data_IF_805869235168
#
_entry.id   IF_805869235168
#
_cell.length_a   1.000
_cell.length_b   1.000
_cell.length_c   1.000
_cell.angle_alpha   90.00
_cell.angle_beta   90.00
_cell.angle_gamma   90.00
#
_symmetry.space_group_name_H-M   'P 1'
#
loop_
_entity.id
_entity.type
_entity.pdbx_description
1 polymer ?
#
# COMPACT_ATOMS: atom_id res chain seq x y z
N UNK A 1 26.35 -1.20 -18.97
CA UNK A 1 25.57 -2.18 -17.86
C UNK A 1 25.70 -1.74 -16.74
N UNK A 2 24.86 -1.35 -15.76
CA UNK A 2 25.44 -1.53 -14.71
C UNK A 2 24.66 -2.59 -13.27
N UNK A 3 25.67 -3.66 -12.79
CA UNK A 3 24.69 -4.21 -12.31
C UNK A 3 25.58 -4.68 -10.43
N UNK A 4 25.31 -5.03 -9.98
CA UNK A 4 25.58 -4.70 -8.05
C UNK A 4 26.61 -6.15 -7.78
N UNK A 5 28.43 -5.91 -7.39
CA UNK A 5 29.14 -7.19 -7.78
C UNK A 5 28.48 -7.94 -6.70
N UNK A 6 27.73 -7.56 -5.54
CA UNK A 6 28.11 -8.03 -4.26
C UNK A 6 26.75 -8.36 -3.92
N UNK A 7 25.79 -8.60 -5.09
CA UNK A 7 24.49 -8.66 -5.01
C UNK A 7 23.79 -10.34 -4.18
N UNK A 8 23.02 -10.56 -2.87
CA UNK A 8 23.26 -11.34 -2.37
C UNK A 8 24.00 -12.77 -2.59
N UNK A 9 25.33 -12.45 -2.44
CA UNK A 9 26.74 -13.26 -2.63
C UNK A 9 26.91 -14.02 -1.54
N UNK A 10 25.99 -13.76 -0.52
CA UNK A 10 26.42 -14.26 1.00
C UNK A 10 25.67 -15.45 1.48
N UNK A 11 25.87 -16.23 2.15
CA UNK A 11 25.58 -17.56 2.67
C UNK A 11 23.83 -17.23 3.29
N UNK A 12 23.69 -16.25 3.54
CA UNK A 12 22.30 -15.64 3.76
C UNK A 12 21.80 -15.05 2.49
N UNK A 13 20.62 -15.32 1.41
CA UNK A 13 19.86 -15.29 1.01
C UNK A 13 18.71 -13.73 0.97
N UNK A 14 18.57 -12.46 1.11
CA UNK A 14 17.66 -11.85 1.53
C UNK A 14 16.43 -11.45 0.84
N UNK A 15 16.44 -12.13 -0.27
CA UNK A 15 15.23 -11.80 -1.23
C UNK A 15 15.42 -12.53 -2.37
N UNK A 16 14.54 -12.04 -3.73
CA UNK A 16 14.46 -12.74 -5.11
C UNK A 16 16.04 -12.00 -5.54
N UNK A 17 16.58 -12.68 -6.58
CA UNK A 17 17.80 -12.24 -7.41
C UNK A 17 17.82 -11.36 -8.19
N UNK A 18 18.56 -10.90 -9.17
CA UNK A 18 18.37 -9.83 -10.10
C UNK A 18 18.63 -10.75 -10.99
N UNK A 19 18.36 -10.39 -12.30
CA UNK A 19 18.86 -10.89 -13.77
C UNK A 19 19.59 -9.99 -14.50
N UNK A 20 21.31 -10.81 -14.47
CA UNK A 20 22.17 -10.05 -15.08
C UNK A 20 21.91 -9.73 -16.58
N UNK A 21 21.15 -10.61 -17.56
CA UNK A 21 21.10 -9.84 -19.01
C UNK A 21 19.84 -9.29 -18.95
N UNK A 22 19.02 -8.54 -18.10
CA UNK A 22 18.00 -7.50 -18.45
C UNK A 22 18.89 -6.50 -17.50
N UNK A 23 18.55 -4.90 -18.31
CA UNK A 23 19.10 -3.63 -17.25
C UNK A 23 18.09 -3.57 -16.13
N UNK A 24 18.88 -2.98 -15.22
CA UNK A 24 18.06 -2.75 -13.96
C UNK A 24 16.79 -1.99 -13.92
N UNK A 25 16.77 -0.80 -15.03
CA UNK A 25 15.61 -0.23 -15.59
C UNK A 25 14.34 -0.86 -15.86
N UNK A 26 14.56 -2.13 -16.18
CA UNK A 26 13.41 -2.75 -16.94
C UNK A 26 12.93 -4.14 -15.72
N UNK A 27 13.97 -3.98 -14.28
CA UNK A 27 13.30 -4.84 -13.23
C UNK A 27 12.41 -4.45 -12.06
N UNK A 28 11.22 -4.64 -12.54
CA UNK A 28 10.11 -4.02 -12.02
C UNK A 28 10.11 -3.93 -10.22
N UNK A 29 10.61 -5.66 -9.95
CA UNK A 29 10.07 -5.67 -8.21
C UNK A 29 11.76 -4.75 -7.66
N UNK A 30 12.90 -4.68 -8.35
CA UNK A 30 13.81 -3.61 -7.85
C UNK A 30 13.28 -2.06 -7.76
N UNK A 31 12.55 -1.78 -8.73
CA UNK A 31 12.34 -0.05 -8.55
C UNK A 31 11.10 -0.23 -7.55
N UNK A 32 10.01 -1.16 -7.49
CA UNK A 32 9.47 -1.03 -6.36
C UNK A 32 9.81 -0.86 -4.94
N UNK A 33 11.09 -2.06 -4.75
CA UNK A 33 12.01 -1.92 -3.68
C UNK A 33 12.68 -0.47 -3.02
N UNK A 34 13.12 0.23 -4.05
CA UNK A 34 14.48 0.82 -4.03
C UNK A 34 13.58 2.11 -3.87
N UNK A 35 12.39 2.42 -3.79
CA UNK A 35 10.98 3.43 -3.60
C UNK A 35 10.97 2.96 -1.92
N UNK A 36 11.30 3.65 -0.92
CA UNK A 36 11.99 3.75 0.50
C UNK A 36 10.10 3.99 0.77
N UNK A 37 9.98 3.84 1.58
CA UNK A 37 8.66 3.64 2.56
C UNK A 37 8.29 4.45 3.65
N UNK A 38 7.62 4.93 3.77
CA UNK A 38 7.76 6.04 4.91
C UNK A 38 7.41 5.73 6.30
N UNK A 39 6.92 4.55 6.32
CA UNK A 39 6.38 3.61 7.51
C UNK A 39 6.60 2.43 7.78
N UNK A 40 7.01 1.98 8.74
CA UNK A 40 7.60 0.81 9.08
C UNK A 40 6.80 -0.51 8.85
N UNK A 41 5.02 -0.30 8.34
CA UNK A 41 4.41 -1.44 7.87
C UNK A 41 3.99 -0.69 6.88
N UNK A 42 4.53 -1.27 5.91
CA UNK A 42 4.29 -0.59 4.25
C UNK A 42 3.76 -2.35 3.73
N UNK A 43 3.07 -1.61 2.17
CA UNK A 43 2.95 -2.57 1.24
C UNK A 43 3.53 -2.12 0.26
N UNK A 44 4.39 -3.29 -0.83
CA UNK A 44 4.88 -3.35 -2.32
C UNK A 44 3.71 -3.89 -2.84
N UNK A 45 3.74 -3.65 -4.33
CA UNK A 45 3.28 -4.27 -5.55
C UNK A 45 4.12 -5.63 -5.91
N UNK A 46 3.43 -6.60 -6.06
CA UNK A 46 4.25 -7.90 -6.42
C UNK A 46 3.92 -8.04 -7.71
N UNK A 47 2.72 -7.65 -7.94
CA UNK A 47 1.78 -8.24 -9.25
C UNK A 47 0.67 -7.77 -9.46
N UNK A 48 0.22 -7.78 -10.69
CA UNK A 48 -1.42 -7.11 -11.27
C UNK A 48 -1.93 -8.45 -12.04
N UNK A 49 -3.48 -8.58 -11.48
CA UNK A 49 -4.29 -9.48 -12.40
C UNK A 49 -4.91 -8.27 -13.33
N UNK A 50 -4.62 -8.68 -14.19
CA UNK A 50 -5.01 -7.50 -15.47
C UNK A 50 -6.52 -7.93 -16.14
N UNK A 51 -6.69 -9.21 -15.74
CA UNK A 51 -8.37 -9.51 -15.91
C UNK A 51 -9.42 -9.89 -14.76
N UNK A 52 -10.50 -9.30 -15.02
CA UNK A 52 -11.65 -9.83 -14.04
C UNK A 52 -11.57 -11.00 -13.58
N UNK A 53 -11.82 -11.05 -12.29
CA UNK A 53 -12.43 -12.45 -11.61
C UNK A 53 -14.07 -12.43 -11.48
N UNK A 54 -14.16 -13.48 -11.58
CA UNK A 54 -15.55 -13.70 -11.37
C UNK A 54 -15.77 -14.32 -10.04
N UNK A 55 -17.07 -14.30 -9.39
CA UNK A 55 -17.21 -14.92 -8.21
C UNK A 55 -16.91 -16.48 -8.53
N UNK A 56 -16.70 -17.17 -7.30
CA UNK A 56 -15.88 -18.74 -7.24
C UNK A 56 -14.84 -18.73 -8.17
N UNK A 57 -13.75 -17.80 -8.85
CA UNK A 57 -12.41 -17.88 -9.11
C UNK A 57 -11.97 -18.23 -7.71
N UNK A 58 -10.69 -19.50 -8.75
CA UNK A 58 -9.58 -19.77 -7.21
C UNK A 58 -8.30 -19.32 -7.68
N UNK A 59 -7.82 -18.20 -6.86
CA UNK A 59 -6.19 -17.76 -7.11
C UNK A 59 -5.39 -18.59 -6.29
N UNK A 60 -4.97 -19.29 -6.46
CA UNK A 60 -3.64 -20.32 -6.10
C UNK A 60 -2.03 -19.17 -6.02
N UNK A 61 -1.54 -18.63 -5.49
CA UNK A 61 -0.59 -18.66 -4.90
C UNK A 61 0.31 -19.53 -4.17
N UNK A 62 1.14 -19.68 -4.73
CA UNK A 62 2.91 -20.14 -4.38
C UNK A 62 3.95 -19.26 -3.91
N UNK A 63 4.11 -19.39 -2.68
CA UNK A 63 5.14 -18.49 -2.22
C UNK A 63 6.58 -19.37 -1.58
N UNK A 64 7.42 -19.05 -2.32
CA UNK A 64 8.56 -18.90 -1.84
C UNK A 64 9.41 -17.92 -0.54
N UNK A 65 9.76 -18.62 0.58
CA UNK A 65 10.04 -17.72 1.93
C UNK A 65 11.85 -17.50 2.01
N UNK A 66 11.82 -16.79 1.12
CA UNK A 66 13.78 -16.63 0.89
C UNK A 66 14.10 -15.48 1.60
N UNK A 67 12.88 -14.14 2.55
CA UNK A 67 13.24 -13.60 2.92
C UNK A 67 12.72 -13.76 4.54
N UNK A 68 13.38 -14.23 5.47
CA UNK A 68 13.31 -14.45 6.74
C UNK A 68 13.14 -13.07 8.15
N UNK A 69 12.01 -12.87 8.41
CA UNK A 69 12.10 -12.11 9.25
C UNK A 69 11.89 -12.20 11.32
N UNK A 70 12.15 -13.68 10.78
CA UNK A 70 12.03 -14.43 12.94
C UNK A 70 13.07 -13.82 13.49
N UNK A 71 14.16 -13.27 13.14
CA UNK A 71 15.24 -12.73 13.94
C UNK A 71 14.89 -11.24 14.82
N UNK A 72 14.04 -10.78 13.91
CA UNK A 72 13.71 -9.50 14.28
C UNK A 72 12.39 -8.92 14.55
N UNK A 73 11.41 -10.54 15.10
CA UNK A 73 10.08 -9.89 14.98
C UNK A 73 9.22 -9.60 14.23
N UNK A 74 9.50 -9.17 12.45
CA UNK A 74 8.87 -9.07 11.23
C UNK A 74 7.79 -9.82 10.73
N UNK A 75 7.03 -9.35 10.83
CA UNK A 75 5.38 -9.56 9.98
C UNK A 75 5.30 -9.50 8.80
N UNK A 76 5.11 -10.66 8.02
CA UNK A 76 5.30 -10.21 6.31
C UNK A 76 3.71 -11.23 5.85
N UNK A 77 2.88 -10.59 4.68
CA UNK A 77 1.70 -11.05 4.53
C UNK A 77 1.30 -10.89 3.19
N UNK A 78 0.91 -11.36 2.43
CA UNK A 78 0.31 -11.66 1.11
C UNK A 78 -1.40 -10.77 1.09
N UNK A 79 -1.43 -9.70 0.16
CA UNK A 79 -2.65 -9.23 -0.02
C UNK A 79 -3.01 -8.80 -1.22
N UNK A 80 -4.19 -9.68 -1.30
CA UNK A 80 -4.73 -9.30 -2.99
C UNK A 80 -5.78 -8.35 -2.58
N UNK A 81 -6.13 -6.99 -3.17
CA UNK A 81 -6.97 -6.43 -3.36
C UNK A 81 -7.02 -5.46 -4.87
N UNK A 82 -8.39 -4.93 -5.32
CA UNK A 82 -8.50 -3.93 -6.30
C UNK A 82 -8.08 -2.33 -5.83
N UNK A 83 -8.01 -2.11 -6.50
CA UNK A 83 -8.10 -0.36 -6.22
C UNK A 83 -9.05 0.35 -6.98
N UNK A 84 -9.23 1.66 -6.55
CA UNK A 84 -10.34 2.07 -6.76
C UNK A 84 -9.95 3.49 -7.07
N UNK A 85 -10.29 4.67 -7.85
CA UNK A 85 -10.09 6.30 -8.03
C UNK A 85 -9.17 6.66 -6.71
N UNK A 86 -9.73 6.23 -5.62
CA UNK A 86 -8.94 6.92 -4.45
C UNK A 86 -7.85 5.99 -3.45
N UNK A 87 -7.62 5.23 -4.71
CA UNK A 87 -6.28 3.91 -4.39
C UNK A 87 -7.06 2.77 -3.90
N UNK A 88 -6.76 1.89 -2.41
CA UNK A 88 -6.41 0.88 -1.62
C UNK A 88 -7.72 1.29 -0.75
N UNK A 89 -8.71 0.73 -0.13
CA UNK A 89 -9.51 0.58 0.59
C UNK A 89 -8.98 1.59 2.22
N UNK A 90 -9.61 2.78 2.23
CA UNK A 90 -9.33 3.61 3.44
C UNK A 90 -10.38 4.30 3.86
N UNK A 91 -11.06 3.62 4.70
CA UNK A 91 -11.77 4.00 5.44
C UNK A 91 -11.78 6.02 5.97
N UNK A 92 -10.71 6.03 6.38
CA UNK A 92 -10.36 7.07 7.19
C UNK A 92 -11.00 8.92 6.51
N UNK A 93 -10.14 8.50 4.87
CA UNK A 93 -10.79 10.04 4.58
C UNK A 93 -12.07 9.99 4.72
N UNK A 94 -12.82 9.20 4.28
CA UNK A 94 -14.53 9.28 4.52
C UNK A 94 -14.92 9.52 5.62
N UNK A 95 -14.43 9.43 6.68
CA UNK A 95 -15.05 9.49 7.94
C UNK A 95 -14.11 11.07 8.55
N UNK A 96 -13.34 11.44 7.86
CA UNK A 96 -12.69 12.75 7.62
C UNK A 96 -13.44 13.94 7.26
N UNK A 97 -13.97 13.33 6.16
CA UNK A 97 -14.76 14.40 5.38
C UNK A 97 -15.75 14.11 6.37
N UNK A 98 -16.75 13.48 6.89
CA UNK A 98 -17.89 13.46 7.41
C UNK A 98 -17.88 14.56 8.56
N UNK A 99 -16.29 13.75 9.63
CA UNK A 99 -16.96 15.11 10.67
C UNK A 99 -16.54 16.22 10.29
N UNK A 100 -15.82 16.50 9.05
CA UNK A 100 -15.23 17.98 9.04
C UNK A 100 -16.89 18.57 8.26
N UNK A 101 -17.64 18.09 7.49
CA UNK A 101 -18.67 18.44 7.25
C UNK A 101 -20.17 18.68 8.49
N UNK A 102 -20.03 17.43 9.33
CA UNK A 102 -20.91 17.72 10.85
C UNK A 102 -20.72 18.67 11.25
N UNK A 103 -19.49 18.98 11.91
CA UNK A 103 -18.85 20.30 12.64
C UNK A 103 -19.27 21.34 11.97
N UNK A 104 -18.99 21.39 10.76
CA UNK A 104 -19.40 22.92 9.65
C UNK A 104 -20.91 23.08 9.71
N UNK A 105 -21.88 22.13 9.20
CA UNK A 105 -23.21 21.86 9.79
C UNK A 105 -23.55 22.57 11.18
N UNK A 106 -23.95 22.17 11.98
CA UNK A 106 -23.63 22.28 13.62
C UNK A 106 -23.24 23.94 13.77
N UNK A 107 -22.30 24.17 13.68
CA UNK A 107 -21.63 25.51 13.91
C UNK A 107 -22.56 26.27 13.00
N UNK A 108 -23.11 26.13 11.85
CA UNK A 108 -24.05 26.86 10.70
C UNK A 108 -25.16 26.87 11.46
N UNK A 109 -25.57 26.23 12.02
CA UNK A 109 -27.37 25.82 12.54
C UNK A 109 -27.29 26.75 14.09
N UNK A 110 -25.94 26.55 15.17
CA UNK A 110 -25.52 27.06 16.07
C UNK A 110 -25.80 28.53 16.04
N UNK A 111 -25.11 29.28 14.75
CA UNK A 111 -25.11 30.39 14.35
C UNK A 111 -26.26 31.10 13.64
N UNK A 112 -27.01 30.32 13.15
CA UNK A 112 -28.56 30.63 12.55
C UNK A 112 -29.42 30.94 13.34
N UNK A 113 -29.46 29.66 14.39
CA UNK A 113 -30.58 30.00 15.72
C UNK A 113 -30.18 31.25 16.60
N UNK A 114 -28.68 31.28 16.86
CA UNK A 114 -28.73 32.98 17.33
C UNK A 114 -28.94 34.42 17.07
N UNK A 115 -28.47 34.47 15.33
CA UNK A 115 -29.45 35.20 14.58
C UNK A 115 -31.13 35.30 14.64
N UNK A 116 -31.34 34.00 14.64
CA UNK A 116 -33.06 34.71 15.21
C UNK A 116 -33.44 34.83 16.57
N UNK A 117 -32.54 34.28 16.94
CA UNK A 117 -33.03 34.27 18.55
C UNK A 117 -32.72 35.97 19.36
N UNK A 118 -31.40 36.08 18.66
CA UNK A 118 -31.12 37.31 19.00
C UNK A 118 -30.61 38.25 18.31
N UNK A 119 -31.35 38.97 17.30
CA UNK A 119 -30.95 40.14 16.15
C UNK A 119 -30.64 40.88 16.89
N UNK A 120 -29.52 41.66 16.76
CA UNK A 120 -29.00 42.67 16.69
C UNK A 120 -28.54 43.56 15.83
#
# INVERSE_FOLDING_TARGET
>A
NVYPFNFQNGTLIGGGKLNPRIPLSDQEDLIVWMRTSALPSFRKLYGRIEKDLDVDDVVVVHLMNNYNTYSFGGKKKLVLSTTSWLGGKNDFLGLAYVFIGSSSVTIAVVFTLLHLLSPR
#
